data_IF_673536840678
#
_entry.id   IF_673536840678
#
_cell.length_a   1.000
_cell.length_b   1.000
_cell.length_c   1.000
_cell.angle_alpha   90.00
_cell.angle_beta   90.00
_cell.angle_gamma   90.00
#
_symmetry.space_group_name_H-M   'P 1'
#
loop_
_entity.id
_entity.type
_entity.pdbx_description
1 polymer ?
#
# COMPACT_ATOMS: atom_id res chain seq x y z
N UNK A 1 -26.00 -30.72 0.69
CA UNK A 1 -25.84 -29.42 0.73
C UNK A 1 -24.81 -28.46 0.34
N UNK A 2 -25.44 -28.15 -0.39
CA UNK A 2 -24.71 -27.31 -1.24
C UNK A 2 -24.14 -26.27 -0.21
N UNK A 3 -23.03 -25.87 -0.51
CA UNK A 3 -22.41 -24.77 0.26
C UNK A 3 -22.46 -23.84 -0.44
N UNK A 4 -23.52 -22.77 -0.63
CA UNK A 4 -23.70 -21.48 -1.27
C UNK A 4 -22.41 -20.85 -1.36
N UNK A 5 -22.27 -20.77 -2.85
CA UNK A 5 -20.49 -20.13 -2.46
C UNK A 5 -20.03 -18.47 -2.17
N UNK A 6 -21.33 -18.23 -2.13
CA UNK A 6 -21.68 -16.85 -1.39
C UNK A 6 -21.34 -16.27 0.19
N UNK A 7 -21.79 -17.83 1.04
CA UNK A 7 -21.71 -18.08 2.08
C UNK A 7 -20.36 -17.85 3.02
N UNK A 8 -19.67 -18.35 1.81
CA UNK A 8 -18.22 -18.33 1.98
C UNK A 8 -17.09 -17.16 2.45
N UNK A 9 -17.52 -16.11 1.91
CA UNK A 9 -17.12 -14.75 1.62
C UNK A 9 -16.81 -13.80 2.31
N UNK A 10 -17.73 -13.80 3.47
CA UNK A 10 -17.78 -12.17 4.07
C UNK A 10 -18.16 -12.27 5.33
N UNK A 11 -17.01 -12.70 6.36
CA UNK A 11 -16.57 -12.15 7.41
C UNK A 11 -16.53 -10.82 7.41
N UNK A 12 -17.54 -10.13 8.15
CA UNK A 12 -17.64 -8.46 8.09
C UNK A 12 -15.87 -8.41 8.77
N UNK A 13 -15.13 -8.64 9.46
CA UNK A 13 -14.21 -8.93 9.82
C UNK A 13 -12.59 -8.76 8.65
N UNK A 14 -12.86 -10.11 7.94
CA UNK A 14 -12.17 -10.10 6.84
C UNK A 14 -12.43 -8.76 5.72
N UNK A 15 -13.50 -8.91 5.62
CA UNK A 15 -13.84 -7.52 4.28
C UNK A 15 -12.81 -6.17 4.93
N UNK A 16 -13.49 -6.14 6.31
CA UNK A 16 -12.44 -4.94 6.77
C UNK A 16 -10.88 -4.86 6.87
N UNK A 17 -10.29 -6.01 7.02
CA UNK A 17 -8.90 -6.06 6.68
C UNK A 17 -8.86 -6.32 5.40
N UNK A 18 -9.45 -6.43 3.99
CA UNK A 18 -9.16 -6.42 2.91
C UNK A 18 -9.25 -5.10 2.31
N UNK A 19 -10.17 -3.87 3.48
CA UNK A 19 -10.39 -2.54 2.99
C UNK A 19 -9.19 -1.88 3.74
N UNK A 20 -8.94 -2.28 5.19
CA UNK A 20 -7.59 -2.12 5.55
C UNK A 20 -6.15 -2.39 4.82
N UNK A 21 -5.80 -3.21 4.24
CA UNK A 21 -4.99 -3.53 3.45
C UNK A 21 -4.34 -2.94 2.50
N UNK A 22 -6.15 -2.36 1.58
CA UNK A 22 -5.73 -1.60 0.38
C UNK A 22 -5.40 -0.27 0.98
N UNK A 23 -6.11 0.41 2.00
CA UNK A 23 -5.68 1.58 2.34
C UNK A 23 -3.90 1.59 2.23
N UNK A 24 -3.40 0.88 3.33
CA UNK A 24 -1.82 0.65 3.23
C UNK A 24 -1.45 0.70 2.24
N UNK A 25 -1.60 -0.17 1.32
CA UNK A 25 -1.05 -0.33 -0.34
C UNK A 25 -1.17 0.73 -1.06
N UNK A 26 -2.48 1.54 -0.60
CA UNK A 26 -2.19 3.01 -1.35
C UNK A 26 -1.35 4.15 -0.93
N UNK A 27 -1.58 4.33 0.09
CA UNK A 27 -0.50 4.56 1.02
C UNK A 27 1.27 4.36 0.73
N UNK A 28 1.53 3.05 0.61
CA UNK A 28 2.74 3.08 0.34
C UNK A 28 2.90 3.25 -1.68
N UNK A 29 2.10 3.26 -2.08
CA UNK A 29 2.03 3.89 -3.75
C UNK A 29 2.28 5.36 -3.73
N UNK A 30 1.47 5.78 -2.92
CA UNK A 30 1.88 7.54 -2.83
C UNK A 30 2.90 8.23 -1.82
N UNK A 31 3.74 7.48 -1.67
CA UNK A 31 5.11 7.22 -0.77
C UNK A 31 6.04 7.38 -1.68
N UNK A 32 6.95 8.14 -1.61
CA UNK A 32 8.30 8.34 -1.92
C UNK A 32 9.47 7.42 -1.17
N UNK A 33 9.18 7.59 -0.67
CA UNK A 33 10.01 6.10 0.41
C UNK A 33 9.12 4.97 0.76
N UNK A 34 9.66 3.81 1.38
CA UNK A 34 8.89 2.77 2.66
C UNK A 34 8.68 4.02 3.94
N UNK A 35 7.22 3.42 4.05
CA UNK A 35 6.53 4.12 5.57
C UNK A 35 7.10 4.09 6.61
N UNK A 36 7.55 5.05 7.21
CA UNK A 36 7.92 4.23 8.68
C UNK A 36 6.90 4.44 9.46
N UNK A 37 7.41 3.06 10.89
CA UNK A 37 5.87 2.95 11.54
C UNK A 37 5.32 3.83 11.99
N UNK A 38 5.33 5.36 12.70
CA UNK A 38 4.55 5.84 12.51
C UNK A 38 3.64 6.63 11.37
N UNK A 39 3.88 6.34 10.32
CA UNK A 39 3.03 6.82 9.21
C UNK A 39 2.45 5.23 8.62
N UNK A 40 2.72 4.40 8.99
CA UNK A 40 1.92 2.85 8.88
C UNK A 40 0.96 3.27 10.10
N UNK A 41 1.30 3.38 11.30
CA UNK A 41 0.58 3.30 12.64
C UNK A 41 -1.05 4.41 12.23
N UNK A 42 -0.34 5.42 11.64
CA UNK A 42 -1.67 6.59 11.22
C UNK A 42 -2.74 6.32 9.89
N UNK A 43 -2.07 5.47 9.30
CA UNK A 43 -2.84 4.82 8.27
C UNK A 43 -3.50 3.38 8.92
N UNK A 44 -3.11 2.47 9.78
CA UNK A 44 -3.54 1.52 10.70
C UNK A 44 -5.25 2.79 11.57
N UNK A 45 -4.98 3.49 11.79
CA UNK A 45 -5.73 4.36 12.77
C UNK A 45 -5.20 4.35 13.95
N UNK A 46 -4.02 4.01 14.63
CA UNK A 46 -3.47 3.32 15.61
C UNK A 46 -3.03 4.84 16.35
N UNK A 47 -2.97 6.23 15.18
CA UNK A 47 -2.47 7.02 15.70
C UNK A 47 -3.33 8.44 15.18
N UNK A 48 -3.98 9.61 15.92
CA UNK A 48 -4.75 10.70 15.36
C UNK A 48 -3.86 10.96 14.54
N UNK A 49 -5.01 11.75 13.42
CA UNK A 49 -4.56 12.29 12.14
C UNK A 49 -4.18 13.61 13.00
N UNK A 50 -2.85 13.81 12.01
CA UNK A 50 -1.89 14.70 11.93
C UNK A 50 -3.31 15.83 11.63
N UNK A 51 -2.77 16.83 12.16
CA UNK A 51 -3.54 18.70 11.33
C UNK A 51 -2.91 18.57 10.21
N UNK A 52 -3.81 18.49 8.90
CA UNK A 52 -3.51 18.88 7.92
C UNK A 52 -2.80 19.57 7.26
N UNK A 53 -1.41 18.79 7.45
CA UNK A 53 0.34 19.62 6.67
C UNK A 53 -0.07 18.86 4.69
N UNK A 54 0.06 20.36 4.35
CA UNK A 54 -0.10 20.58 2.90
C UNK A 54 0.62 19.27 2.00
N UNK A 55 0.17 18.17 1.28
CA UNK A 55 1.00 17.42 0.80
C UNK A 55 2.49 17.58 0.36
N UNK A 56 3.61 17.01 0.74
CA UNK A 56 4.81 17.32 0.14
C UNK A 56 5.18 16.83 -0.87
N UNK A 57 4.58 17.35 -1.91
CA UNK A 57 4.59 17.17 -3.33
C UNK A 57 6.11 17.48 -3.54
N UNK A 58 7.08 16.50 -4.11
CA UNK A 58 8.24 16.38 -4.02
C UNK A 58 8.01 15.63 -5.74
N UNK A 59 7.79 15.72 -6.73
CA UNK A 59 7.92 15.43 -8.02
C UNK A 59 9.31 14.30 -7.77
N UNK A 60 9.86 13.72 -7.52
CA UNK A 60 11.38 13.28 -8.11
C UNK A 60 11.05 12.03 -8.97
N UNK A 61 10.43 12.15 -10.37
CA UNK A 61 10.76 11.20 -10.98
C UNK A 61 12.23 10.87 -11.34
N UNK A 62 13.13 10.17 -11.06
CA UNK A 62 13.84 9.81 -11.75
C UNK A 62 13.83 8.03 -11.38
N UNK A 63 13.78 7.19 -11.56
CA UNK A 63 14.23 5.68 -11.39
C UNK A 63 14.94 5.73 -12.75
N UNK A 64 15.76 6.35 -12.85
CA UNK A 64 17.10 5.57 -13.76
C UNK A 64 18.36 5.25 -13.16
N UNK A 65 17.61 3.58 -13.71
CA UNK A 65 18.64 2.55 -13.53
C UNK A 65 18.55 1.13 -13.87
N UNK A 66 18.08 1.07 -14.95
CA UNK A 66 18.01 -0.08 -15.78
C UNK A 66 19.35 -0.38 -16.28
N UNK A 67 20.45 -1.26 -15.69
CA UNK A 67 21.57 -1.63 -16.17
C UNK A 67 21.12 -2.19 -16.94
N UNK A 68 21.47 -2.23 -18.39
CA UNK A 68 21.28 -3.01 -19.49
C UNK A 68 22.88 -4.00 -18.61
N UNK A 69 23.14 -5.04 -19.14
CA UNK A 69 23.93 -6.01 -19.24
C UNK A 69 23.61 -7.20 -20.29
N UNK A 70 23.80 -6.34 -21.53
CA UNK A 70 24.05 -6.87 -22.40
C UNK A 70 24.96 -8.29 -22.16
N UNK A 71 25.13 -9.51 -22.28
CA UNK A 71 25.66 -10.48 -22.95
C UNK A 71 25.18 -11.23 -23.77
N UNK A 72 25.11 -11.29 -25.15
CA UNK A 72 24.76 -12.15 -26.28
C UNK A 72 25.77 -13.31 -25.74
N UNK A 73 25.73 -14.51 -26.12
CA UNK A 73 26.22 -15.57 -25.78
C UNK A 73 25.41 -16.95 -26.87
N UNK A 74 26.02 -17.21 -27.88
CA UNK A 74 26.10 -18.52 -28.60
C UNK A 74 25.18 -18.99 -29.21
#
# INVERSE_FOLDING_TARGET
MDADPCSRLHDAVALAEIDLYTDVLAAVSDADAPLTPEELDRVLGLLPPEPANPPRLRVSCTRSARRGTSELSI
#
